data_IF_850112654763
#
_entry.id   IF_850112654763
#
_cell.length_a   1.000
_cell.length_b   1.000
_cell.length_c   1.000
_cell.angle_alpha   90.00
_cell.angle_beta   90.00
_cell.angle_gamma   90.00
#
_symmetry.space_group_name_H-M   'P 1'
#
loop_
_entity.id
_entity.type
_entity.pdbx_description
1 polymer ?
#
# COMPACT_ATOMS: atom_id res chain seq x y z
N UNK A 1 18.96 13.83 -18.00
CA UNK A 1 17.94 15.17 -17.40
C UNK A 1 17.64 15.33 -16.41
N UNK A 2 17.78 16.34 -15.81
CA UNK A 2 17.83 16.40 -14.43
C UNK A 2 15.79 16.20 -13.89
N UNK A 3 16.04 14.74 -13.37
CA UNK A 3 14.12 14.75 -13.02
C UNK A 3 14.76 15.21 -11.85
N UNK A 4 13.66 16.30 -11.53
CA UNK A 4 12.78 16.62 -9.99
C UNK A 4 12.29 15.86 -9.79
N UNK A 5 12.91 15.70 -8.64
CA UNK A 5 12.22 14.92 -7.36
C UNK A 5 10.72 15.47 -7.30
N UNK A 6 9.95 15.04 -7.92
CA UNK A 6 8.09 15.75 -7.59
C UNK A 6 7.68 14.95 -6.37
N UNK A 7 6.87 15.13 -5.87
CA UNK A 7 5.52 14.09 -4.93
C UNK A 7 4.63 13.58 -5.71
N UNK A 8 3.86 12.55 -5.61
CA UNK A 8 2.95 12.07 -6.10
C UNK A 8 2.43 11.72 -4.75
N UNK A 9 0.64 12.05 -5.46
CA UNK A 9 -0.19 11.90 -4.58
C UNK A 9 -1.41 11.16 -5.00
N UNK A 10 -1.15 9.95 -4.36
CA UNK A 10 -3.05 8.77 -4.85
C UNK A 10 -4.08 8.33 -3.79
N UNK A 11 -4.43 8.16 -4.08
CA UNK A 11 -6.20 8.03 -2.89
C UNK A 11 -7.08 7.31 -3.79
N UNK A 12 -8.03 6.79 -2.93
CA UNK A 12 -9.07 6.40 -3.76
C UNK A 12 -10.42 6.97 -2.81
N UNK A 13 -11.73 6.57 -2.69
CA UNK A 13 -12.91 6.95 -2.01
C UNK A 13 -12.23 7.58 -0.45
N UNK A 14 -11.96 6.86 0.45
CA UNK A 14 -12.14 6.35 1.31
C UNK A 14 -10.16 6.43 2.41
N UNK A 15 -9.29 6.34 1.24
CA UNK A 15 -8.22 6.12 1.21
C UNK A 15 -7.69 5.29 1.83
N UNK A 16 -8.47 4.13 2.10
CA UNK A 16 -8.15 3.09 2.85
C UNK A 16 -7.84 1.86 2.60
N UNK A 17 -8.70 1.05 1.55
CA UNK A 17 -8.35 -0.27 0.77
C UNK A 17 -7.48 0.00 -0.57
N UNK A 18 -7.69 0.12 -1.45
CA UNK A 18 -7.42 0.95 -2.72
C UNK A 18 -5.83 1.49 -2.15
N UNK A 19 -5.53 2.26 -1.49
CA UNK A 19 -4.63 3.24 -1.25
C UNK A 19 -3.77 2.41 -0.48
N UNK A 20 -4.04 1.64 0.91
CA UNK A 20 -3.46 0.72 1.57
C UNK A 20 -2.93 -0.03 0.90
N UNK A 21 -3.61 -0.76 -0.50
CA UNK A 21 -2.69 -1.68 -1.15
C UNK A 21 -1.11 -1.26 -2.16
N UNK A 22 -1.86 -0.25 -2.98
CA UNK A 22 -0.90 0.43 -3.52
C UNK A 22 0.54 0.74 -2.26
N UNK A 23 0.66 1.36 -1.28
CA UNK A 23 1.25 1.33 -0.46
C UNK A 23 1.96 0.62 -0.17
N UNK A 24 1.19 -0.58 -0.02
CA UNK A 24 2.23 -1.88 0.55
C UNK A 24 2.70 -2.15 -0.49
N UNK A 25 2.13 -2.31 -1.69
CA UNK A 25 3.72 -2.85 -2.36
C UNK A 25 4.63 -1.93 -2.96
N UNK A 26 4.45 -0.95 -2.77
CA UNK A 26 5.29 0.15 -3.09
C UNK A 26 6.86 0.24 -1.69
N UNK A 27 6.07 0.15 -0.73
CA UNK A 27 7.00 -0.43 1.08
C UNK A 27 7.37 -1.47 0.52
N UNK A 28 6.95 -2.56 0.17
CA UNK A 28 7.27 -3.84 0.39
C UNK A 28 8.49 -4.02 -1.07
N UNK A 29 8.30 -3.49 -2.66
CA UNK A 29 9.79 -3.03 -3.57
C UNK A 29 10.58 -2.24 -2.83
N UNK A 30 10.70 -1.89 -1.80
CA UNK A 30 11.53 -0.66 -1.30
C UNK A 30 12.12 -1.24 -0.10
N UNK A 31 11.64 -2.29 0.06
CA UNK A 31 12.54 -3.61 1.22
C UNK A 31 11.91 -3.36 2.48
N UNK A 32 10.42 -2.78 2.81
CA UNK A 32 10.20 -2.72 4.16
C UNK A 32 9.24 -3.83 4.57
N UNK A 33 10.05 -4.21 6.14
CA UNK A 33 9.16 -5.30 6.50
C UNK A 33 8.03 -5.51 6.66
N UNK A 34 7.47 -6.99 6.25
CA UNK A 34 5.55 -6.94 6.53
C UNK A 34 5.14 -6.33 8.01
N UNK A 35 5.64 -6.11 9.03
CA UNK A 35 5.63 -5.55 10.30
C UNK A 35 5.30 -4.21 10.22
N UNK A 36 6.30 -3.49 9.26
CA UNK A 36 6.06 -2.24 9.04
C UNK A 36 4.65 -1.51 8.12
N UNK A 37 4.89 -2.58 7.46
CA UNK A 37 3.71 -2.30 5.97
C UNK A 37 2.49 -2.57 7.08
N UNK A 38 1.93 -3.44 7.39
CA UNK A 38 0.74 -4.11 8.55
C UNK A 38 0.67 -2.44 9.29
N UNK A 39 1.89 -2.11 10.28
CA UNK A 39 1.50 -0.81 10.92
C UNK A 39 1.14 0.04 10.45
N UNK A 40 1.58 0.19 9.40
CA UNK A 40 1.09 1.57 8.67
C UNK A 40 -0.30 1.63 7.70
N UNK A 41 -0.55 0.15 7.37
CA UNK A 41 -2.21 0.33 6.84
C UNK A 41 -3.28 0.18 8.19
N UNK A 42 -2.82 -0.27 9.35
CA UNK A 42 -4.04 -0.17 10.47
C UNK A 42 -4.05 1.56 10.79
N UNK A 43 -2.93 2.11 11.02
CA UNK A 43 -3.13 3.05 11.26
C UNK A 43 -3.85 4.18 10.88
N UNK A 44 -4.01 3.49 9.13
CA UNK A 44 -4.83 4.52 8.23
C UNK A 44 -6.55 4.97 8.98
N UNK A 45 -6.56 3.83 9.58
CA UNK A 45 -7.94 3.99 10.25
C UNK A 45 -7.81 4.95 11.61
N UNK A 46 -7.13 4.94 12.31
CA UNK A 46 -6.87 5.90 13.39
C UNK A 46 -6.61 7.33 12.85
N UNK A 47 -6.24 7.50 11.69
CA UNK A 47 -6.26 8.84 11.14
C UNK A 47 -7.95 9.49 10.25
N UNK A 48 -8.54 8.43 9.57
CA UNK A 48 -9.46 8.52 8.98
C UNK A 48 -10.54 8.97 10.11
N UNK A 49 -10.55 8.42 11.48
CA UNK A 49 -11.49 8.93 12.06
C UNK A 49 -11.03 9.86 12.89
N UNK A 50 -10.20 10.11 13.74
CA UNK A 50 -9.61 11.53 14.13
C UNK A 50 -9.95 12.91 13.64
N UNK A 51 -9.95 12.73 11.97
CA UNK A 51 -10.16 13.93 11.18
C UNK A 51 -10.90 14.66 10.41
N UNK A 52 -12.09 12.96 10.43
CA UNK A 52 -13.01 13.30 9.12
C UNK A 52 -14.29 13.07 9.81
N UNK A 53 -15.48 13.60 9.56
CA UNK A 53 -16.91 13.19 9.60
C UNK A 53 -17.45 11.90 8.91
N UNK A 54 -16.20 11.04 8.31
CA UNK A 54 -17.19 10.14 8.13
C UNK A 54 -17.65 8.80 8.42
N UNK A 55 -19.00 9.44 7.68
CA UNK A 55 -20.10 8.58 8.56
C UNK A 55 -20.24 7.31 8.58
N UNK A 56 -19.59 6.84 9.61
CA UNK A 56 -19.29 5.15 9.18
C UNK A 56 -20.41 4.38 10.48
N UNK A 57 -21.45 5.35 11.29
CA UNK A 57 -22.31 5.01 11.93
C UNK A 57 -23.31 3.73 11.73
N UNK A 58 -23.74 3.94 10.07
CA UNK A 58 -24.67 2.68 9.46
C UNK A 58 -23.46 1.38 8.79
N UNK A 59 -21.85 1.74 8.59
CA UNK A 59 -21.23 0.53 8.15
C UNK A 59 -21.36 -0.40 9.14
N UNK A 60 -21.12 -2.16 8.68
CA UNK A 60 -20.43 -2.75 9.74
C UNK A 60 -18.98 -2.26 10.00
N UNK A 61 -18.55 -2.78 11.19
CA UNK A 61 -17.27 -2.55 11.93
C UNK A 61 -16.26 -2.65 10.69
N UNK A 62 -16.37 -4.08 10.22
CA UNK A 62 -15.47 -4.64 9.63
C UNK A 62 -14.81 -3.71 7.93
N UNK A 63 -15.95 -3.10 8.20
CA UNK A 63 -15.69 -2.38 6.47
C UNK A 63 -15.35 -0.90 6.75
N UNK A 64 -15.91 -0.81 7.97
CA UNK A 64 -15.08 0.59 8.98
C UNK A 64 -13.58 0.92 8.83
N UNK A 65 -13.18 -0.39 9.18
CA UNK A 65 -11.82 -0.66 9.92
C UNK A 65 -10.95 -1.03 9.24
N UNK A 66 -9.67 -0.72 8.66
CA UNK A 66 -8.02 -1.02 8.35
C UNK A 66 -8.21 -2.36 9.18
N UNK A 67 -8.95 -3.35 8.68
CA UNK A 67 -8.20 -4.59 9.20
C UNK A 67 -6.96 -5.62 8.73
N UNK A 68 -6.13 -5.51 9.92
CA UNK A 68 -4.90 -6.12 9.95
C UNK A 68 -5.18 -7.67 8.96
N UNK A 69 -5.65 -8.23 9.13
CA UNK A 69 -6.16 -9.76 8.79
C UNK A 69 -6.58 -9.02 7.40
N UNK A 70 -6.93 -8.15 6.82
CA UNK A 70 -6.97 -8.33 5.32
C UNK A 70 -5.70 -8.01 5.01
N UNK A 71 -5.09 -7.50 5.29
CA UNK A 71 -3.50 -6.59 4.47
C UNK A 71 -2.64 -8.04 4.76
N UNK A 72 -2.76 -8.91 5.90
CA UNK A 72 -1.70 -10.18 6.19
C UNK A 72 -2.53 -11.34 5.51
N UNK A 73 -3.79 -10.99 4.72
CA UNK A 73 -3.89 -12.45 3.70
C UNK A 73 -3.98 -12.04 2.33
N UNK A 74 -3.35 -10.75 2.37
CA UNK A 74 -3.11 -9.83 1.02
C UNK A 74 -1.89 -10.37 0.90
N UNK A 75 -0.38 -9.92 1.40
CA UNK A 75 0.97 -10.05 1.43
C UNK A 75 0.91 -11.58 1.43
N UNK A 76 0.60 -12.35 2.54
CA UNK A 76 0.30 -13.92 2.00
C UNK A 76 0.30 -14.49 0.68
N UNK A 77 -1.31 -13.63 0.41
CA UNK A 77 -1.87 -14.43 -1.28
C UNK A 77 -0.58 -14.14 -2.23
N UNK A 78 -0.13 -12.67 -2.02
CA UNK A 78 1.22 -12.56 -3.19
C UNK A 78 2.21 -13.12 -3.33
N UNK A 79 2.35 -13.32 -1.99
CA UNK A 79 3.64 -14.68 -2.00
C UNK A 79 3.58 -15.98 -2.18
N UNK A 80 2.25 -16.58 -2.08
CA UNK A 80 2.10 -17.69 -2.53
C UNK A 80 2.12 -18.00 -4.19
N UNK A 81 0.60 -16.67 -4.90
CA UNK A 81 0.87 -16.78 -5.97
C UNK A 81 1.92 -16.54 -6.80
N UNK A 82 2.97 -15.47 -6.64
CA UNK A 82 3.70 -14.71 -7.39
C UNK A 82 5.34 -15.02 -6.34
N UNK A 83 5.44 -15.13 -5.26
CA UNK A 83 6.72 -15.69 -4.76
C UNK A 83 7.29 -14.28 -3.53
N UNK A 84 6.54 -12.79 -4.30
CA UNK A 84 7.01 -11.68 -3.97
C UNK A 84 6.70 -10.55 -4.55
N UNK A 85 6.32 -9.29 -4.57
CA UNK A 85 5.61 -8.15 -4.79
C UNK A 85 6.41 -7.60 -5.90
N UNK A 86 7.70 -8.17 -6.19
CA UNK A 86 8.62 -7.63 -7.23
C UNK A 86 7.97 -8.75 -9.04
N UNK A 87 7.89 -9.97 -8.27
CA UNK A 87 7.20 -10.46 -10.03
C UNK A 87 5.86 -10.33 -10.16
N UNK A 88 5.11 -9.97 -9.09
CA UNK A 88 3.64 -9.63 -9.26
C UNK A 88 3.96 -8.32 -9.65
N UNK A 89 4.43 -7.35 -9.51
CA UNK A 89 4.73 -5.84 -10.50
C UNK A 89 4.70 -6.40 -12.15
N UNK A 90 6.18 -7.12 -12.17
CA UNK A 90 6.53 -7.99 -13.54
C UNK A 90 5.34 -8.22 -14.55
N UNK A 91 4.15 -9.09 -13.32
CA UNK A 91 3.16 -9.83 -14.07
C UNK A 91 2.03 -9.20 -14.44
N UNK A 92 2.16 -7.87 -13.72
CA UNK A 92 1.56 -6.64 -14.08
C UNK A 92 1.60 -5.41 -14.96
N UNK A 93 2.92 -5.86 -15.65
CA UNK A 93 3.71 -5.28 -16.83
C UNK A 93 4.66 -4.61 -16.87
N UNK A 94 4.92 -4.34 -15.67
CA UNK A 94 6.24 -3.72 -15.18
C UNK A 94 6.92 -3.99 -15.72
N UNK A 95 7.89 -3.60 -16.10
CA UNK A 95 9.81 -4.16 -16.23
C UNK A 95 10.54 -3.71 -15.63
N UNK A 96 11.45 -4.77 -15.17
CA UNK A 96 12.71 -4.26 -14.11
C UNK A 96 13.48 -2.95 -14.70
N UNK A 97 13.53 -2.48 -15.44
CA UNK A 97 14.28 -1.23 -15.48
C UNK A 97 13.12 0.16 -14.76
N UNK A 98 11.84 -0.43 -14.83
CA UNK A 98 10.93 0.59 -13.55
C UNK A 98 10.96 0.07 -12.59
N UNK A 99 11.14 -0.93 -12.26
CA UNK A 99 11.22 -1.18 -10.74
C UNK A 99 12.26 -0.63 -10.31
N UNK A 100 13.31 -0.77 -11.02
CA UNK A 100 14.81 0.09 -10.27
C UNK A 100 14.97 1.16 -10.17
N UNK A 101 14.32 1.79 -11.07
CA UNK A 101 13.84 3.58 -11.38
C UNK A 101 13.06 3.60 -10.54
N UNK A 102 11.90 3.37 -9.82
CA UNK A 102 11.34 3.36 -8.56
C UNK A 102 11.63 3.19 -7.17
N UNK A 103 12.59 2.44 -7.19
CA UNK A 103 13.88 2.02 -5.84
C UNK A 103 14.92 2.73 -5.98
N UNK A 104 15.09 3.59 -6.72
CA UNK A 104 16.44 4.46 -6.73
C UNK A 104 15.91 6.10 -6.26
N UNK A 105 14.45 6.11 -6.50
CA UNK A 105 13.75 7.50 -6.55
C UNK A 105 13.63 7.71 -4.81
N UNK A 106 13.31 6.29 -4.18
CA UNK A 106 12.77 6.36 -2.45
C UNK A 106 14.30 6.10 -2.05
N UNK A 107 15.37 5.55 -2.63
CA UNK A 107 16.60 5.43 -1.67
C UNK A 107 18.32 6.18 -1.74
N UNK A 108 17.84 7.37 -2.93
CA UNK A 108 18.71 8.05 -2.64
C UNK A 108 19.08 9.60 -2.32
#
# INVERSE_FOLDING_TARGET
ANQQKTGVLFHCAAGKDRTGVVAALLLNLLGAKDGDILANYEVTFSYLFSDTPFETSNLPLNLANSNRENMVAFLENLKTDYGNVYNYLIECGLTEAQLETIKALFTS
#
